data_IF_244074932069
#
_entry.id   IF_244074932069
#
_cell.length_a   1.000
_cell.length_b   1.000
_cell.length_c   1.000
_cell.angle_alpha   90.00
_cell.angle_beta   90.00
_cell.angle_gamma   90.00
#
_symmetry.space_group_name_H-M   'P 1'
#
loop_
_entity.id
_entity.type
_entity.pdbx_description
1 polymer ?
#
# COMPACT_ATOMS: atom_id res chain seq x y z
N UNK A 1 12.94 -10.08 6.26
CA UNK A 1 13.21 -9.50 7.45
C UNK A 1 12.49 -8.69 8.32
N UNK A 2 11.35 -8.24 9.19
CA UNK A 2 11.19 -6.82 9.97
C UNK A 2 12.27 -6.44 10.73
N UNK A 3 12.28 -4.93 10.49
CA UNK A 3 12.71 -3.72 11.24
C UNK A 3 11.95 -3.79 12.50
N UNK A 4 12.36 -3.49 13.92
CA UNK A 4 11.30 -3.28 14.71
C UNK A 4 11.99 -2.09 15.37
N UNK A 5 11.02 -0.72 15.59
CA UNK A 5 11.62 0.70 16.28
C UNK A 5 10.86 0.12 17.01
N UNK A 6 10.85 1.44 18.16
CA UNK A 6 10.47 2.01 19.29
C UNK A 6 9.02 1.78 19.24
N UNK A 7 8.32 2.39 18.06
CA UNK A 7 6.84 3.04 17.82
C UNK A 7 6.00 2.14 17.26
N UNK A 8 7.10 1.28 15.91
CA UNK A 8 6.48 0.40 15.23
C UNK A 8 7.69 -0.61 14.54
N UNK A 9 6.94 -1.43 13.56
CA UNK A 9 7.54 -2.28 13.21
C UNK A 9 7.25 -2.47 11.29
N UNK A 10 8.43 -2.07 10.89
CA UNK A 10 8.58 -2.56 9.37
C UNK A 10 8.66 -3.66 8.72
N UNK A 11 7.78 -3.90 7.93
CA UNK A 11 7.84 -5.58 7.43
C UNK A 11 7.15 -5.57 6.07
N UNK A 12 7.86 -6.86 5.34
CA UNK A 12 7.12 -7.28 3.97
C UNK A 12 5.56 -6.78 3.74
N UNK A 13 5.66 -6.68 2.83
CA UNK A 13 4.14 -6.73 2.40
C UNK A 13 3.31 -7.61 2.47
N UNK A 14 2.25 -7.82 2.71
CA UNK A 14 1.55 -8.93 2.65
C UNK A 14 0.37 -9.12 2.03
N UNK A 15 -0.34 -9.87 1.22
CA UNK A 15 -1.36 -9.97 0.71
C UNK A 15 -2.66 -9.19 1.53
N UNK A 16 -3.17 -9.57 2.78
CA UNK A 16 -3.59 -9.55 3.81
C UNK A 16 -3.53 -8.60 4.11
N UNK A 17 -2.66 -7.27 3.61
CA UNK A 17 -3.34 -5.70 3.75
C UNK A 17 -3.73 -5.29 2.78
N UNK A 18 -4.43 -6.07 2.12
CA UNK A 18 -5.06 -5.25 1.17
C UNK A 18 -6.15 -4.24 1.60
N UNK A 19 -6.92 -4.30 3.10
CA UNK A 19 -7.72 -4.30 3.44
C UNK A 19 -7.63 -2.46 4.18
N UNK A 20 -5.87 -2.93 4.81
CA UNK A 20 -5.65 -1.60 5.68
C UNK A 20 -5.20 -0.62 4.32
N UNK A 21 -4.31 -0.98 2.87
CA UNK A 21 -4.13 -0.39 2.08
C UNK A 21 -4.86 0.82 1.14
N UNK A 22 -6.40 -0.37 1.29
CA UNK A 22 -7.28 0.53 0.68
C UNK A 22 -8.22 1.62 1.51
N UNK A 23 -7.71 1.13 2.86
CA UNK A 23 -9.10 2.36 3.94
C UNK A 23 -7.24 3.22 3.72
N UNK A 24 -6.42 3.03 3.40
CA UNK A 24 -5.82 4.72 4.06
C UNK A 24 -5.62 5.34 2.48
N UNK A 25 -5.14 4.41 1.58
CA UNK A 25 -4.90 5.00 0.55
C UNK A 25 -6.27 5.94 -0.53
N UNK A 26 -7.72 5.38 0.16
CA UNK A 26 -8.78 5.99 -0.20
C UNK A 26 -8.91 7.28 0.28
N UNK A 27 -7.74 8.33 1.05
CA UNK A 27 -8.00 9.45 1.48
C UNK A 27 -7.73 10.47 0.38
N UNK A 28 -8.78 11.19 0.00
CA UNK A 28 -8.53 12.21 -1.25
C UNK A 28 -7.92 12.99 -0.79
N UNK A 29 -7.54 13.89 0.40
CA UNK A 29 -6.45 14.81 0.95
C UNK A 29 -5.15 14.28 0.37
N UNK A 30 -4.91 12.78 0.31
CA UNK A 30 -3.48 12.24 -0.49
C UNK A 30 -3.65 12.34 -1.93
N UNK A 31 -4.87 12.27 -2.15
CA UNK A 31 -4.81 12.06 -3.74
C UNK A 31 -4.76 12.85 -4.27
N UNK A 32 -5.41 14.49 -4.00
CA UNK A 32 -4.93 16.11 -4.12
C UNK A 32 -3.29 15.86 -4.47
N UNK A 33 -2.42 15.32 -3.99
CA UNK A 33 -1.39 15.62 -3.80
C UNK A 33 0.10 14.86 -4.45
N UNK A 34 -0.90 13.56 -5.45
CA UNK A 34 -0.27 12.75 -5.97
C UNK A 34 -0.54 12.95 -7.22
N UNK A 35 0.52 12.10 -7.97
CA UNK A 35 0.00 11.72 -9.91
C UNK A 35 -0.86 11.17 -9.94
N UNK A 36 -1.41 11.21 -11.37
CA UNK A 36 -2.59 10.18 -12.15
C UNK A 36 -2.33 8.44 -12.00
N UNK A 37 -1.00 8.04 -11.52
CA UNK A 37 -1.27 6.84 -11.36
C UNK A 37 -1.77 6.02 -10.07
N UNK A 38 -2.22 7.73 -9.59
CA UNK A 38 -2.92 6.93 -7.77
C UNK A 38 -4.12 7.37 -8.25
N UNK A 39 -5.20 6.08 -8.03
CA UNK A 39 -6.92 5.92 -8.78
C UNK A 39 -7.50 7.02 -7.37
N UNK A 40 -8.89 7.52 -7.59
CA UNK A 40 -9.27 8.21 -6.74
C UNK A 40 -11.28 7.63 -7.08
N UNK A 41 -12.05 6.90 -6.38
CA UNK A 41 -11.64 6.49 -5.19
C UNK A 41 -10.60 4.97 -5.48
N UNK A 42 -10.17 4.93 -4.14
CA UNK A 42 -8.85 3.83 -4.17
C UNK A 42 -9.26 2.49 -3.80
N UNK A 43 -9.91 1.34 -4.51
CA UNK A 43 -10.43 0.19 -4.27
C UNK A 43 -9.47 -0.87 -3.70
N UNK A 44 -10.30 -1.86 -2.98
CA UNK A 44 -9.59 -2.99 -2.54
C UNK A 44 -9.15 -3.87 -3.60
N UNK A 45 -9.65 -4.06 -5.19
CA UNK A 45 -8.85 -4.35 -6.42
C UNK A 45 -7.11 -4.07 -6.65
N UNK A 46 -7.29 -2.57 -6.85
CA UNK A 46 -6.29 -1.48 -6.70
C UNK A 46 -5.05 -2.11 -5.48
N UNK A 47 -5.47 -2.08 -4.42
CA UNK A 47 -4.74 -2.28 -3.04
C UNK A 47 -4.17 -4.20 -3.95
N UNK A 48 -4.80 -5.19 -4.00
CA UNK A 48 -3.90 -6.21 -4.59
C UNK A 48 -3.56 -6.38 -5.49
N UNK A 49 -3.65 -5.36 -6.44
CA UNK A 49 -2.88 -5.20 -7.46
C UNK A 49 -1.39 -4.69 -7.48
N UNK A 50 -1.77 -3.45 -6.19
CA UNK A 50 -0.14 -3.00 -5.84
C UNK A 50 0.47 -3.59 -5.05
N UNK A 51 -0.60 -4.85 -4.64
CA UNK A 51 0.64 -5.62 -3.05
C UNK A 51 1.09 -7.38 -3.89
N UNK A 52 0.70 -7.71 -5.70
CA UNK A 52 1.14 -8.86 -6.00
C UNK A 52 1.94 -7.90 -7.03
N UNK A 53 1.68 -6.53 -7.43
CA UNK A 53 3.48 -6.28 -8.18
C UNK A 53 4.07 -6.12 -7.45
N UNK A 54 4.13 -5.16 -6.13
CA UNK A 54 5.32 -5.27 -5.03
C UNK A 54 5.87 -6.40 -4.44
N UNK A 55 5.26 -7.42 -4.02
CA UNK A 55 5.51 -8.69 -3.92
C UNK A 55 6.43 -9.34 -4.76
N UNK A 56 5.77 -9.20 -5.74
CA UNK A 56 6.73 -10.06 -6.87
C UNK A 56 8.36 -9.10 -7.30
N UNK A 57 7.97 -8.16 -7.05
CA UNK A 57 9.28 -7.16 -7.55
C UNK A 57 10.27 -7.03 -6.03
N UNK A 58 10.79 -8.15 -5.73
CA UNK A 58 11.58 -8.29 -4.60
C UNK A 58 12.36 -6.93 -4.83
N UNK A 59 12.60 -5.95 -3.93
CA UNK A 59 13.64 -4.54 -4.13
C UNK A 59 15.33 -5.20 -4.50
N UNK A 60 15.80 -5.38 -4.97
CA UNK A 60 17.48 -5.94 -5.47
C UNK A 60 18.27 -5.22 -4.30
#
# INVERSE_FOLDING_TARGET
>A
MPLVLERCTVRPWRLDDAQSVASHANNRKIWLAVRDLFPHPYTIQDAHEFLQRTIAEQPA
#
